data_IF_802744563994
#
_entry.id   IF_802744563994
#
_cell.length_a   1.000
_cell.length_b   1.000
_cell.length_c   1.000
_cell.angle_alpha   90.00
_cell.angle_beta   90.00
_cell.angle_gamma   90.00
#
_symmetry.space_group_name_H-M   'P 1'
#
loop_
_entity.id
_entity.type
_entity.pdbx_description
1 polymer ?
#
# COMPACT_ATOMS: atom_id res chain seq x y z
N UNK A 1 13.59 -21.04 -1.11
CA UNK A 1 12.44 -20.85 -2.93
C UNK A 1 11.06 -21.26 -2.67
N UNK A 2 10.13 -20.44 -3.00
CA UNK A 2 9.09 -20.66 -3.09
C UNK A 2 8.79 -21.24 -4.81
N UNK A 3 8.53 -22.41 -4.89
CA UNK A 3 7.64 -22.89 -6.18
C UNK A 3 6.48 -22.29 -6.66
N UNK A 4 6.46 -21.52 -7.41
CA UNK A 4 5.29 -20.74 -8.42
C UNK A 4 4.71 -21.84 -9.05
N UNK A 5 3.59 -22.36 -9.24
CA UNK A 5 2.62 -23.52 -10.41
C UNK A 5 1.81 -22.67 -10.69
N UNK A 6 1.54 -22.73 -11.37
CA UNK A 6 0.50 -21.62 -13.04
C UNK A 6 -0.33 -22.76 -13.32
N UNK A 7 -1.67 -22.86 -13.06
CA UNK A 7 -2.65 -23.82 -13.21
C UNK A 7 -3.40 -23.03 -13.73
N UNK A 8 -3.33 -23.87 -15.62
CA UNK A 8 -4.68 -23.29 -16.59
C UNK A 8 -5.43 -24.43 -17.13
N UNK A 9 -6.44 -23.93 -17.06
CA UNK A 9 -7.61 -24.93 -17.78
C UNK A 9 -7.51 -24.36 -19.23
N UNK A 10 -7.59 -25.38 -20.54
CA UNK A 10 -7.79 -25.05 -21.47
C UNK A 10 -9.58 -26.14 -22.04
N UNK A 11 -10.58 -25.24 -22.30
CA UNK A 11 -11.75 -26.15 -22.19
C UNK A 11 -11.69 -26.84 -23.65
N UNK A 12 -10.74 -26.77 -24.48
CA UNK A 12 -10.92 -28.00 -25.49
C UNK A 12 -8.83 -27.64 -26.19
N UNK A 13 -8.88 -28.91 -25.94
CA UNK A 13 -7.46 -29.60 -26.64
C UNK A 13 -7.80 -30.29 -27.99
N UNK A 14 -7.46 -29.52 -28.76
CA UNK A 14 -7.46 -30.32 -29.92
C UNK A 14 -5.80 -30.09 -30.82
N UNK A 15 -5.79 -31.32 -31.00
CA UNK A 15 -4.23 -31.75 -31.25
C UNK A 15 -4.22 -31.16 -32.53
N UNK A 16 -4.91 -31.25 -34.08
CA UNK A 16 -4.53 -30.68 -34.87
C UNK A 16 -4.56 -29.02 -35.07
N UNK A 17 -4.98 -28.25 -33.74
CA UNK A 17 -4.87 -27.09 -33.96
C UNK A 17 -4.46 -26.16 -32.98
N UNK A 18 -3.73 -25.08 -32.95
CA UNK A 18 -2.76 -24.08 -31.78
C UNK A 18 -4.00 -23.89 -30.90
N UNK A 19 -3.13 -23.93 -29.21
CA UNK A 19 -4.08 -23.51 -28.34
C UNK A 19 -4.38 -21.85 -28.23
N UNK A 20 -5.56 -21.54 -28.24
CA UNK A 20 -5.81 -20.49 -27.95
C UNK A 20 -6.14 -19.60 -26.99
N UNK A 21 -6.01 -18.80 -26.10
CA UNK A 21 -5.53 -18.21 -25.35
C UNK A 21 -6.72 -17.08 -25.33
N UNK A 22 -7.41 -16.89 -24.57
CA UNK A 22 -8.21 -15.86 -24.20
C UNK A 22 -7.93 -14.01 -24.12
N UNK A 23 -8.06 -13.70 -24.94
CA UNK A 23 -7.61 -12.35 -25.25
C UNK A 23 -7.86 -11.70 -24.00
N UNK A 24 -6.99 -10.90 -23.62
CA UNK A 24 -7.08 -10.25 -21.82
C UNK A 24 -7.01 -11.30 -20.63
N UNK A 25 -7.00 -12.15 -20.83
CA UNK A 25 -6.05 -13.18 -19.72
C UNK A 25 -5.03 -13.06 -19.39
N UNK A 26 -4.74 -13.62 -17.95
CA UNK A 26 -3.51 -13.29 -17.51
C UNK A 26 -2.43 -14.27 -18.04
N UNK A 27 -3.27 -15.40 -18.57
CA UNK A 27 -2.59 -16.43 -19.41
C UNK A 27 -1.82 -15.91 -20.92
N UNK A 28 -2.88 -14.74 -21.35
CA UNK A 28 -2.47 -14.23 -22.90
C UNK A 28 -1.43 -13.07 -22.27
N UNK A 29 -1.49 -13.14 -21.48
CA UNK A 29 0.36 -12.17 -21.30
C UNK A 29 1.40 -12.74 -20.84
N UNK A 30 1.56 -13.89 -20.45
CA UNK A 30 2.67 -14.43 -20.41
C UNK A 30 2.50 -15.81 -21.27
N UNK A 31 1.78 -15.82 -22.33
CA UNK A 31 1.77 -16.71 -23.69
C UNK A 31 2.67 -16.91 -23.96
N UNK A 32 3.76 -15.68 -24.73
CA UNK A 32 5.05 -15.71 -25.55
C UNK A 32 6.22 -16.37 -24.65
N UNK A 33 6.06 -16.45 -23.77
CA UNK A 33 7.26 -16.82 -22.75
C UNK A 33 6.88 -18.83 -22.39
N UNK A 34 5.74 -19.05 -22.28
CA UNK A 34 4.94 -20.38 -21.69
C UNK A 34 4.69 -21.41 -22.86
N UNK A 35 4.60 -20.72 -23.97
CA UNK A 35 3.97 -21.01 -25.42
C UNK A 35 4.71 -22.87 -25.11
N UNK A 36 6.11 -22.63 -25.76
CA UNK A 36 6.83 -23.95 -25.92
C UNK A 36 6.84 -24.84 -24.26
N UNK A 37 6.59 -24.53 -23.62
CA UNK A 37 6.52 -25.19 -22.17
C UNK A 37 5.16 -25.98 -22.10
N UNK A 38 4.28 -25.63 -22.72
CA UNK A 38 2.72 -25.95 -22.95
C UNK A 38 2.77 -27.68 -23.87
N UNK A 39 4.12 -27.53 -25.30
CA UNK A 39 3.81 -28.23 -26.18
C UNK A 39 4.66 -29.70 -26.08
N UNK A 40 5.82 -29.28 -25.21
CA UNK A 40 6.73 -30.18 -24.43
C UNK A 40 5.95 -31.39 -23.29
N UNK A 41 5.08 -31.05 -22.87
CA UNK A 41 4.73 -32.16 -21.95
C UNK A 41 3.89 -33.09 -22.76
N UNK A 42 4.27 -33.96 -22.09
CA UNK A 42 4.12 -35.36 -22.92
C UNK A 42 2.76 -35.62 -22.36
N UNK A 43 1.52 -36.11 -23.36
CA UNK A 43 0.35 -36.61 -23.23
C UNK A 43 0.00 -37.53 -22.01
N UNK A 44 -0.18 -37.18 -21.01
CA UNK A 44 -0.32 -37.65 -19.31
C UNK A 44 -0.85 -38.70 -19.22
N UNK A 45 -0.23 -39.72 -19.00
CA UNK A 45 -1.08 -41.45 -18.76
C UNK A 45 -2.19 -40.53 -18.50
N UNK A 46 -3.12 -41.38 -19.04
CA UNK A 46 -4.55 -41.59 -18.63
C UNK A 46 -4.88 -41.94 -17.20
N UNK A 47 -5.14 -40.48 -16.04
CA UNK A 47 -5.65 -41.06 -15.03
C UNK A 47 -6.88 -41.66 -15.24
N UNK A 48 -6.48 -43.10 -15.61
CA UNK A 48 -7.77 -44.61 -15.02
C UNK A 48 -8.22 -43.96 -13.90
N UNK A 49 -9.69 -43.69 -13.68
CA UNK A 49 -10.59 -43.09 -12.62
C UNK A 49 -10.67 -44.13 -11.12
N UNK A 50 -9.49 -45.22 -11.15
CA UNK A 50 -9.36 -45.68 -10.21
C UNK A 50 -8.50 -45.18 -8.80
N UNK A 51 -8.25 -43.64 -9.34
CA UNK A 51 -7.50 -43.09 -8.10
C UNK A 51 -8.86 -42.41 -7.25
N UNK A 52 -9.13 -43.54 -6.55
CA UNK A 52 -9.84 -42.41 -5.56
C UNK A 52 -9.67 -41.88 -4.54
N UNK A 53 -8.94 -40.46 -4.86
CA UNK A 53 -8.17 -38.99 -3.86
C UNK A 53 -9.54 -39.04 -3.20
N UNK A 54 -9.68 -39.47 -1.87
CA UNK A 54 -10.28 -39.44 -1.22
C UNK A 54 -10.05 -37.82 -0.86
N UNK A 55 -11.12 -36.75 -1.65
CA UNK A 55 -10.91 -35.08 -1.35
C UNK A 55 -11.11 -35.45 -0.36
N UNK A 56 -10.53 -34.57 1.02
CA UNK A 56 -10.69 -34.45 2.02
C UNK A 56 -12.22 -33.65 2.50
N UNK A 57 -13.21 -34.39 2.20
CA UNK A 57 -14.85 -33.64 2.58
C UNK A 57 -14.12 -32.64 2.89
N UNK A 58 -14.70 -31.34 2.83
CA UNK A 58 -14.74 -29.74 3.41
C UNK A 58 -15.70 -30.16 4.59
N UNK A 59 -14.57 -30.63 5.53
CA UNK A 59 -15.44 -30.80 7.18
C UNK A 59 -16.23 -29.44 8.11
N UNK A 60 -17.73 -29.22 7.11
CA UNK A 60 -18.12 -28.23 7.86
C UNK A 60 -17.94 -28.20 9.26
N UNK A 61 -17.35 -27.20 9.77
CA UNK A 61 -17.97 -26.95 11.23
C UNK A 61 -19.47 -27.28 12.04
N UNK A 62 -19.35 -27.89 12.83
CA UNK A 62 -20.71 -28.72 12.88
C UNK A 62 -21.59 -27.51 13.39
N UNK A 63 -22.98 -27.50 13.82
CA UNK A 63 -23.83 -26.49 13.99
C UNK A 63 -23.33 -26.28 15.38
N UNK A 64 -22.81 -26.80 16.00
CA UNK A 64 -22.36 -26.17 17.49
C UNK A 64 -21.27 -25.65 17.93
N UNK A 65 -20.24 -25.52 16.80
CA UNK A 65 -19.17 -24.83 16.92
C UNK A 65 -19.42 -23.84 16.79
N UNK A 66 -18.71 -23.52 18.72
CA UNK A 66 -18.40 -22.09 19.04
C UNK A 66 -17.05 -21.86 18.71
N UNK A 67 -16.90 -20.78 18.19
CA UNK A 67 -15.37 -19.79 18.19
C UNK A 67 -15.32 -19.30 19.69
N UNK A 68 -14.48 -20.07 20.60
CA UNK A 68 -13.83 -19.06 21.70
C UNK A 68 -13.18 -17.77 21.03
N UNK A 69 -13.49 -16.60 21.39
CA UNK A 69 -12.66 -15.28 20.98
C UNK A 69 -11.74 -15.22 22.04
N UNK A 70 -10.82 -14.97 21.49
CA UNK A 70 -9.71 -14.73 22.57
C UNK A 70 -10.46 -13.37 23.59
N UNK A 71 -10.03 -13.64 24.78
CA UNK A 71 -10.68 -12.10 25.78
C UNK A 71 -10.19 -11.07 25.21
N UNK A 72 -10.86 -10.03 25.16
CA UNK A 72 -10.44 -8.62 24.32
C UNK A 72 -10.80 -8.60 22.50
N UNK A 73 -11.29 -9.23 22.23
CA UNK A 73 -12.08 -8.59 21.11
C UNK A 73 -13.34 -8.42 21.62
N UNK A 74 -13.71 -7.08 21.83
CA UNK A 74 -14.99 -6.75 22.00
C UNK A 74 -15.26 -6.63 20.71
N UNK A 75 -16.62 -7.41 20.37
CA UNK A 75 -17.46 -6.57 19.24
C UNK A 75 -18.26 -5.36 19.62
N UNK A 76 -18.11 -4.54 19.34
CA UNK A 76 -19.24 -2.90 19.64
C UNK A 76 -20.93 -3.51 19.00
N UNK A 77 -21.73 -3.39 19.71
CA UNK A 77 -22.88 -3.59 19.23
C UNK A 77 -23.56 -2.43 17.74
N UNK A 78 -23.83 -2.55 16.60
CA UNK A 78 -23.60 -2.27 15.84
C UNK A 78 -24.23 -0.86 16.08
N UNK A 79 -24.02 0.33 16.01
CA UNK A 79 -24.54 2.19 15.97
C UNK A 79 -24.94 1.46 14.37
N UNK A 80 -26.06 3.00 14.40
CA UNK A 80 -26.27 3.29 13.44
C UNK A 80 -26.06 4.16 12.92
N UNK A 81 -24.87 4.39 12.95
CA UNK A 81 -24.08 5.74 12.25
C UNK A 81 -23.87 5.34 10.42
N UNK A 82 -24.28 6.10 9.79
CA UNK A 82 -24.24 6.45 8.58
C UNK A 82 -23.00 5.84 7.52
N UNK A 83 -23.04 4.58 6.73
CA UNK A 83 -22.37 3.80 6.30
C UNK A 83 -21.85 5.20 5.25
N UNK A 84 -20.61 5.41 5.13
CA UNK A 84 -20.30 6.78 3.83
C UNK A 84 -20.45 5.76 2.68
N UNK A 85 -21.22 6.39 1.64
CA UNK A 85 -21.58 5.80 0.38
C UNK A 85 -20.10 5.67 -0.34
N UNK A 86 -20.41 4.87 -1.43
CA UNK A 86 -19.61 5.12 -2.31
C UNK A 86 -18.68 6.45 -3.17
N UNK A 87 -19.95 7.52 -2.90
CA UNK A 87 -19.93 8.85 -3.24
C UNK A 87 -18.91 9.67 -2.45
N UNK A 88 -18.99 9.63 -0.79
CA UNK A 88 -18.22 10.19 -0.33
C UNK A 88 -16.48 9.44 -0.61
N UNK A 89 -16.02 8.30 -0.65
CA UNK A 89 -15.09 7.56 -1.24
C UNK A 89 -15.06 8.13 -2.58
N UNK A 90 -15.26 8.07 -3.77
CA UNK A 90 -15.51 9.08 -4.61
C UNK A 90 -15.20 10.29 -4.70
N UNK A 91 -15.45 11.28 -3.49
CA UNK A 91 -15.03 12.54 -3.64
C UNK A 91 -13.79 13.22 -3.07
N UNK A 92 -13.05 11.53 -1.92
CA UNK A 92 -12.10 12.04 -2.26
C UNK A 92 -10.79 11.55 -3.29
N UNK A 93 -11.69 11.19 -4.28
CA UNK A 93 -11.53 10.92 -6.20
C UNK A 93 -11.49 12.13 -6.65
N UNK A 94 -12.12 13.00 -6.30
CA UNK A 94 -13.01 14.25 -7.69
C UNK A 94 -12.35 15.65 -7.35
N UNK A 95 -11.69 15.88 -6.05
CA UNK A 95 -10.85 17.44 -6.28
C UNK A 95 -9.69 17.07 -6.80
N UNK A 96 -9.15 16.06 -7.27
CA UNK A 96 -7.87 15.92 -7.86
C UNK A 96 -8.14 16.19 -9.23
N UNK A 97 -9.36 16.24 -10.07
CA UNK A 97 -9.31 16.46 -11.25
C UNK A 97 -8.45 18.08 -12.21
N UNK A 98 -7.70 17.05 -12.76
CA UNK A 98 -6.65 18.45 -13.84
C UNK A 98 -4.91 18.35 -13.48
N UNK A 99 -4.44 18.05 -12.25
CA UNK A 99 -3.46 18.08 -11.91
C UNK A 99 -3.00 16.86 -11.15
N UNK A 100 -4.19 16.34 -10.45
CA UNK A 100 -3.88 15.28 -9.54
C UNK A 100 -3.32 13.83 -9.57
N UNK A 101 -3.70 13.84 -10.89
CA UNK A 101 -3.08 11.87 -11.40
C UNK A 101 -1.60 12.43 -11.36
N UNK A 102 -0.74 13.64 -11.72
CA UNK A 102 0.74 13.74 -11.70
C UNK A 102 1.26 13.35 -10.34
N UNK A 103 0.68 14.66 -9.38
CA UNK A 103 0.34 14.59 -7.91
C UNK A 103 0.39 13.42 -7.06
N UNK A 104 -0.50 12.77 -7.31
CA UNK A 104 -1.09 11.10 -7.19
C UNK A 104 0.33 10.11 -7.27
N UNK A 105 0.95 10.28 -8.74
CA UNK A 105 1.75 9.43 -9.09
C UNK A 105 3.40 10.09 -8.20
N UNK A 106 3.82 11.33 -8.17
CA UNK A 106 4.48 11.71 -7.07
C UNK A 106 4.85 11.18 -6.09
N UNK A 107 3.25 11.51 -5.35
CA UNK A 107 3.01 10.65 -3.95
C UNK A 107 3.65 9.44 -3.94
N UNK A 108 3.00 8.68 -4.83
CA UNK A 108 2.94 6.81 -4.80
C UNK A 108 4.61 6.39 -4.96
N UNK A 109 5.00 6.99 -5.81
CA UNK A 109 6.34 7.04 -5.96
C UNK A 109 7.53 7.22 -4.43
N UNK A 110 7.24 8.60 -4.35
CA UNK A 110 7.85 9.19 -3.40
C UNK A 110 8.03 8.24 -1.84
N UNK A 111 6.25 7.26 -1.42
CA UNK A 111 6.38 6.63 -0.35
C UNK A 111 7.27 5.39 -0.67
N UNK A 112 7.53 4.93 -1.47
CA UNK A 112 7.85 3.34 -2.11
C UNK A 112 9.87 4.38 -1.78
N UNK A 113 9.85 5.23 -1.99
CA UNK A 113 11.56 5.40 -1.89
C UNK A 113 11.58 5.67 -0.41
N UNK A 114 11.01 6.60 0.48
CA UNK A 114 11.30 6.35 1.43
C UNK A 114 10.63 5.13 2.54
N UNK A 115 9.76 4.48 2.23
CA UNK A 115 9.73 2.89 2.33
C UNK A 115 11.16 2.08 2.37
N UNK A 116 11.53 2.68 1.44
CA UNK A 116 13.06 1.10 0.96
C UNK A 116 14.05 1.99 1.66
N UNK A 117 14.00 3.18 1.99
CA UNK A 117 15.39 4.04 2.98
C UNK A 117 14.77 3.82 4.25
N UNK A 118 13.22 3.32 4.89
CA UNK A 118 13.64 2.83 6.03
C UNK A 118 13.66 1.56 6.53
N UNK A 119 13.58 0.70 5.68
CA UNK A 119 13.84 -0.67 5.05
C UNK A 119 15.27 -1.22 4.90
N UNK A 120 16.35 -0.31 4.75
CA UNK A 120 17.11 -0.24 4.81
C UNK A 120 18.05 0.47 5.95
N UNK A 121 17.59 1.14 6.03
CA UNK A 121 18.36 2.17 7.55
C UNK A 121 18.51 3.67 6.72
N UNK A 122 18.27 4.78 7.92
CA UNK A 122 18.58 6.23 6.96
C UNK A 122 20.18 6.74 6.94
N UNK A 123 20.95 5.59 7.84
CA UNK A 123 22.25 5.83 7.99
C UNK A 123 23.45 5.08 6.61
N UNK A 124 22.85 4.42 6.04
CA UNK A 124 22.97 3.73 4.78
C UNK A 124 22.81 4.84 3.56
N UNK A 125 21.48 5.38 3.87
CA UNK A 125 21.73 6.56 2.41
C UNK A 125 22.23 7.84 2.65
N UNK A 126 23.26 8.32 1.59
CA UNK A 126 23.22 9.89 1.64
C UNK A 126 22.71 10.38 -0.08
N UNK A 127 23.40 11.55 -0.14
CA UNK A 127 22.80 12.45 -1.00
C UNK A 127 23.19 12.22 -2.22
N UNK A 128 24.54 11.62 -2.12
CA UNK A 128 25.33 10.81 -3.35
C UNK A 128 24.60 9.21 -3.78
N UNK A 129 24.49 8.98 -3.07
CA UNK A 129 23.73 7.55 -3.49
C UNK A 129 22.11 7.76 -3.90
N UNK A 130 21.42 8.71 -3.77
CA UNK A 130 20.27 9.02 -3.96
C UNK A 130 20.41 9.37 -5.34
N UNK A 131 21.53 10.33 -6.11
CA UNK A 131 21.75 10.31 -6.78
C UNK A 131 21.83 9.35 -7.96
N UNK A 132 22.70 7.83 -7.64
CA UNK A 132 22.28 6.80 -8.32
C UNK A 132 21.36 6.29 -8.29
N UNK A 133 20.23 6.62 -7.71
CA UNK A 133 18.41 6.09 -8.08
C UNK A 133 17.99 6.81 -8.95
N UNK A 134 18.45 7.81 -9.67
CA UNK A 134 17.40 8.27 -10.10
C UNK A 134 16.92 7.72 -11.77
N UNK A 135 17.17 6.58 -12.10
CA UNK A 135 16.70 5.97 -12.90
C UNK A 135 15.94 4.83 -12.58
N UNK A 136 16.11 3.74 -11.48
CA UNK A 136 14.94 3.66 -10.72
C UNK A 136 13.84 4.40 -10.36
N UNK A 137 13.80 5.80 -9.82
CA UNK A 137 12.57 6.21 -9.92
C UNK A 137 11.98 6.56 -11.16
N UNK A 138 12.91 7.32 -12.16
CA UNK A 138 12.04 6.80 -13.75
C UNK A 138 11.30 5.72 -14.26
N UNK A 139 11.96 4.67 -13.56
CA UNK A 139 11.43 3.44 -13.99
C UNK A 139 9.94 3.24 -13.10
N UNK A 140 9.98 3.79 -11.96
CA UNK A 140 8.96 3.98 -10.77
C UNK A 140 7.63 4.60 -11.53
N UNK A 141 8.16 5.55 -11.81
CA UNK A 141 7.46 6.82 -12.72
C UNK A 141 6.68 6.15 -13.90
N UNK A 142 7.61 5.56 -14.79
CA UNK A 142 6.73 5.00 -15.96
C UNK A 142 5.90 4.02 -15.51
N UNK A 143 6.33 3.17 -14.74
CA UNK A 143 5.33 2.00 -14.37
C UNK A 143 3.83 2.14 -13.70
N UNK A 144 4.07 3.63 -13.11
CA UNK A 144 2.71 4.05 -12.78
C UNK A 144 2.07 5.03 -13.50
N UNK A 145 2.37 4.85 -14.99
CA UNK A 145 1.52 5.39 -16.03
C UNK A 145 2.26 6.81 -16.19
N UNK A 146 3.19 7.99 -15.17
CA UNK A 146 3.74 8.96 -15.54
C UNK A 146 3.86 9.55 -16.93
N UNK A 147 3.46 10.34 -17.63
CA UNK A 147 3.77 11.04 -18.95
C UNK A 147 5.02 11.06 -19.22
N UNK A 148 5.20 10.04 -20.44
CA UNK A 148 6.74 9.84 -20.91
C UNK A 148 7.84 11.40 -20.83
N UNK A 149 7.22 12.22 -21.65
CA UNK A 149 7.79 13.81 -21.67
C UNK A 149 8.24 14.53 -20.65
N UNK A 150 7.03 13.96 -19.29
CA UNK A 150 7.51 14.24 -18.18
C UNK A 150 8.44 13.75 -17.01
N UNK A 151 8.89 12.49 -17.34
CA UNK A 151 9.36 11.89 -16.37
C UNK A 151 10.45 12.15 -15.93
N UNK A 152 11.72 13.45 -16.35
CA UNK A 152 12.85 13.84 -16.13
C UNK A 152 11.86 14.90 -14.73
N UNK A 153 11.44 15.81 -15.42
CA UNK A 153 10.96 16.52 -13.99
C UNK A 153 9.96 15.47 -12.88
N UNK A 154 9.49 14.77 -13.25
CA UNK A 154 9.07 13.65 -12.11
C UNK A 154 10.21 13.34 -11.35
N UNK A 155 11.32 13.14 -11.77
CA UNK A 155 12.58 12.14 -11.56
C UNK A 155 13.24 13.66 -10.81
N UNK A 156 13.30 14.81 -11.00
CA UNK A 156 13.62 15.68 -10.50
C UNK A 156 12.86 16.18 -8.92
N UNK A 157 11.70 15.99 -9.00
CA UNK A 157 10.94 16.39 -7.87
C UNK A 157 10.82 15.72 -6.87
N UNK A 158 10.83 14.30 -7.13
CA UNK A 158 11.17 12.90 -6.16
C UNK A 158 12.42 13.34 -5.64
N UNK A 159 13.48 13.26 -6.23
CA UNK A 159 14.68 14.07 -5.78
C UNK A 159 14.67 14.60 -4.93
N UNK A 160 13.79 15.70 -5.46
CA UNK A 160 14.21 17.04 -4.06
C UNK A 160 13.48 16.79 -3.13
N UNK A 161 12.27 16.00 -2.89
CA UNK A 161 11.42 15.79 -2.05
C UNK A 161 12.22 14.68 -0.97
N UNK A 162 12.94 13.46 -1.86
CA UNK A 162 13.78 12.47 -0.84
C UNK A 162 14.92 13.35 -0.20
N UNK A 163 15.48 14.10 -0.85
CA UNK A 163 16.83 14.77 -0.58
C UNK A 163 16.58 15.67 0.78
N UNK A 164 15.23 16.91 0.52
CA UNK A 164 14.87 17.45 2.05
C UNK A 164 15.09 16.08 2.84
N UNK A 165 14.21 15.38 2.65
CA UNK A 165 13.52 14.37 4.01
C UNK A 165 14.88 13.29 4.46
N UNK A 166 16.10 13.09 3.97
CA UNK A 166 17.30 12.35 4.21
C UNK A 166 18.05 13.63 5.14
N UNK A 167 17.66 15.07 4.77
CA UNK A 167 18.70 16.01 4.88
C UNK A 167 17.85 16.92 6.35
N UNK A 168 16.57 16.26 6.38
CA UNK A 168 15.53 17.26 8.01
C UNK A 168 15.54 16.33 9.02
N UNK A 169 16.31 16.89 10.22
CA UNK A 169 15.82 16.36 11.35
C UNK A 169 14.88 15.59 11.72
N UNK A 170 13.63 16.48 11.14
CA UNK A 170 12.11 15.66 11.20
C UNK A 170 12.44 13.96 10.56
N UNK A 171 12.53 14.39 9.04
CA UNK A 171 12.52 13.51 8.44
C UNK A 171 13.96 12.07 8.97
N UNK A 172 14.75 12.73 9.29
CA UNK A 172 15.82 11.40 10.10
C UNK A 172 15.42 10.37 11.05
N UNK A 173 14.76 11.65 11.96
CA UNK A 173 13.82 10.75 12.93
C UNK A 173 12.73 9.76 12.62
N UNK A 174 11.77 10.31 11.83
CA UNK A 174 10.58 9.43 10.94
C UNK A 174 11.36 8.00 10.55
N UNK A 175 12.39 8.47 10.04
CA UNK A 175 12.90 7.37 8.94
C UNK A 175 14.05 6.20 9.89
N UNK A 176 14.09 6.67 10.96
CA UNK A 176 15.12 6.12 11.91
C UNK A 176 14.75 4.72 12.30
N UNK A 177 15.35 3.39 11.80
CA UNK A 177 15.02 2.22 12.60
C UNK A 177 14.98 1.82 13.78
N UNK A 178 13.20 1.25 13.93
CA UNK A 178 13.34 1.00 15.42
C UNK A 178 12.77 -0.13 15.39
N UNK A 179 13.00 -1.38 16.35
CA UNK A 179 12.15 -2.71 16.18
C UNK A 179 10.80 -2.45 16.28
N UNK A 180 10.08 -1.54 17.19
CA UNK A 180 8.60 -1.51 16.61
C UNK A 180 7.93 -0.82 16.54
N UNK A 181 8.54 -0.48 14.91
CA UNK A 181 7.81 0.29 13.63
C UNK A 181 7.81 -0.41 12.51
N UNK A 182 6.67 0.05 11.86
CA UNK A 182 6.29 -0.63 10.18
C UNK A 182 6.36 0.30 8.94
N UNK A 183 6.61 0.28 8.32
CA UNK A 183 5.91 0.78 6.99
C UNK A 183 5.11 0.38 6.23
N UNK A 184 3.84 1.16 5.66
CA UNK A 184 2.70 0.69 4.88
C UNK A 184 1.96 -0.67 5.90
N UNK A 185 1.76 -0.69 7.21
CA UNK A 185 1.31 -1.05 7.98
C UNK A 185 -0.22 -1.39 7.85
N UNK A 186 -0.65 -2.71 7.18
CA UNK A 186 -2.28 -2.90 7.51
C UNK A 186 -2.46 -2.81 8.81
N UNK A 187 -3.41 -2.39 9.30
CA UNK A 187 -4.36 -2.45 10.23
C UNK A 187 -5.90 -2.71 9.70
N UNK A 188 -6.43 -3.81 10.70
CA UNK A 188 -7.54 -4.40 10.41
C UNK A 188 -8.33 -4.06 11.27
N UNK A 189 -9.78 -3.75 11.75
CA UNK A 189 -10.89 -3.44 12.19
C UNK A 189 -11.96 -3.80 11.87
N UNK A 190 -12.41 -4.43 13.16
CA UNK A 190 -14.06 -4.58 12.63
C UNK A 190 -14.93 -4.05 13.35
N UNK A 191 -16.04 -3.22 12.15
CA UNK A 191 -16.67 -2.39 12.84
C UNK A 191 -17.79 -2.42 11.73
N UNK A 192 -19.15 -2.08 12.28
CA UNK A 192 -20.84 -1.80 11.31
C UNK A 192 -20.62 -3.46 10.93
N UNK A 193 -20.98 -4.76 11.46
CA UNK A 193 -20.40 -5.74 10.79
C UNK A 193 -19.76 -6.11 9.31
N UNK A 194 -18.30 -5.53 9.58
CA UNK A 194 -17.53 -5.31 8.53
C UNK A 194 -15.60 -5.57 8.58
N UNK A 195 -15.05 -6.15 8.42
CA UNK A 195 -13.83 -5.72 8.35
C UNK A 195 -13.32 -4.27 7.86
N UNK A 196 -12.63 -3.40 8.22
CA UNK A 196 -12.07 -2.87 7.43
C UNK A 196 -10.32 -2.36 7.59
N UNK A 197 -9.85 -2.30 6.65
CA UNK A 197 -8.61 -2.39 6.46
C UNK A 197 -7.98 -0.96 6.66
N UNK A 198 -7.00 -0.31 7.14
CA UNK A 198 -5.88 0.94 6.97
C UNK A 198 -4.77 0.58 7.03
N UNK A 199 -4.18 1.26 5.92
CA UNK A 199 -2.59 1.39 5.58
C UNK A 199 -1.63 2.47 6.56
N UNK A 200 -1.26 2.02 7.16
CA UNK A 200 -0.31 3.71 7.86
C UNK A 200 0.89 3.82 7.43
N UNK A 201 1.38 4.55 7.07
CA UNK A 201 2.77 5.09 6.12
C UNK A 201 3.60 4.84 6.69
N UNK A 202 3.53 5.22 8.06
CA UNK A 202 5.02 5.21 9.22
C UNK A 202 4.54 5.06 10.73
N UNK A 203 4.05 4.03 11.36
CA UNK A 203 4.07 4.06 12.38
C UNK A 203 4.86 3.38 13.24
N UNK A 204 4.94 3.70 14.20
CA UNK A 204 6.14 3.34 15.61
C UNK A 204 6.11 4.08 16.39
N UNK A 205 7.19 3.16 17.55
CA UNK A 205 6.92 3.56 19.14
C UNK A 205 8.13 4.62 19.43
N UNK A 206 8.23 5.34 20.11
CA UNK A 206 9.25 6.37 20.11
C UNK A 206 8.87 7.08 21.52
N UNK A 207 9.87 6.99 22.72
CA UNK A 207 9.62 7.38 23.74
C UNK A 207 8.11 7.54 24.88
N UNK A 208 7.99 5.69 24.63
CA UNK A 208 6.57 5.40 24.97
C UNK A 208 5.35 6.36 24.62
N UNK A 209 5.45 6.50 23.03
CA UNK A 209 4.14 7.08 22.27
C UNK A 209 4.86 6.06 20.92
N UNK A 210 3.09 5.99 20.52
CA UNK A 210 2.88 5.33 19.39
C UNK A 210 2.42 6.27 18.66
N UNK A 211 3.22 6.63 17.72
CA UNK A 211 3.19 7.59 16.69
C UNK A 211 3.23 7.39 15.43
N UNK A 212 1.76 7.47 14.40
CA UNK A 212 1.68 7.50 12.87
C UNK A 212 1.86 8.59 12.33
N UNK A 213 2.76 8.48 11.73
CA UNK A 213 3.29 9.38 10.68
C UNK A 213 2.74 9.32 8.86
N UNK A 214 2.43 10.38 8.71
CA UNK A 214 1.67 10.24 7.38
C UNK A 214 2.27 11.11 6.41
N UNK A 215 2.99 10.86 5.19
CA UNK A 215 3.78 11.72 4.42
C UNK A 215 2.45 12.56 3.48
N UNK A 216 3.31 13.21 3.12
CA UNK A 216 2.42 14.54 2.25
C UNK A 216 3.18 15.31 1.51
N UNK A 217 3.07 15.16 0.09
CA UNK A 217 4.03 15.78 -1.15
C UNK A 217 3.38 16.88 -1.71
N UNK A 218 2.20 17.66 -1.27
CA UNK A 218 1.68 18.59 -2.00
C UNK A 218 2.93 20.16 -1.92
N UNK A 219 2.73 20.87 -2.75
CA UNK A 219 3.97 21.98 -2.30
C UNK A 219 2.72 22.98 -2.16
N UNK A 220 3.84 23.97 -1.46
CA UNK A 220 2.66 25.43 -0.49
C UNK A 220 2.81 26.45 -1.92
N UNK A 221 1.44 26.67 -2.31
CA UNK A 221 1.13 27.48 -3.40
C UNK A 221 1.80 28.78 -2.84
N UNK A 222 2.37 29.34 -3.86
CA UNK A 222 2.72 31.07 -4.14
C UNK A 222 2.07 32.12 -3.88
N UNK A 223 2.49 32.43 -2.87
CA UNK A 223 2.05 33.74 -1.93
C UNK A 223 0.89 33.27 -1.07
N UNK A 224 1.11 32.01 -0.51
CA UNK A 224 0.98 31.62 0.48
C UNK A 224 1.74 31.42 2.12
N UNK A 225 1.34 31.65 2.83
CA UNK A 225 1.74 31.70 4.08
C UNK A 225 2.16 30.24 4.86
N UNK A 226 3.53 29.85 5.03
CA UNK A 226 3.60 28.40 5.08
C UNK A 226 2.55 27.87 6.36
N UNK A 227 2.21 28.57 7.41
CA UNK A 227 1.63 28.39 8.87
C UNK A 227 0.09 28.10 8.02
N UNK A 228 -0.43 28.68 7.40
CA UNK A 228 -1.78 28.86 6.40
C UNK A 228 -1.65 27.56 5.44
N UNK A 229 -0.69 27.15 5.02
CA UNK A 229 -0.54 26.05 4.14
C UNK A 229 -0.85 24.87 5.26
N UNK A 230 -0.27 25.03 5.78
CA UNK A 230 -0.25 23.60 7.26
C UNK A 230 -1.53 23.72 8.21
N UNK A 231 -2.19 24.33 8.46
CA UNK A 231 -3.15 24.45 8.77
C UNK A 231 -4.55 24.01 7.99
N UNK A 232 -4.06 24.57 6.39
CA UNK A 232 -5.11 23.79 5.46
C UNK A 232 -4.71 21.99 5.41
N UNK A 233 -3.39 22.00 5.34
CA UNK A 233 -3.50 20.09 5.01
C UNK A 233 -3.86 19.75 6.26
N UNK A 234 -3.34 20.06 7.75
CA UNK A 234 -4.00 19.45 8.95
C UNK A 234 -5.39 19.42 8.63
N UNK A 235 -6.67 20.37 8.78
CA UNK A 235 -7.54 19.86 8.28
C UNK A 235 -8.34 19.13 7.20
N UNK A 236 -7.59 19.05 6.47
CA UNK A 236 -8.09 18.52 5.32
C UNK A 236 -7.66 17.00 5.71
N UNK A 237 -6.38 16.65 6.14
CA UNK A 237 -6.24 15.70 6.92
C UNK A 237 -6.53 14.99 7.61
N UNK A 238 -7.23 15.65 9.17
CA UNK A 238 -7.31 15.22 10.35
C UNK A 238 -8.96 14.37 10.30
N UNK A 239 -9.58 13.90 9.36
CA UNK A 239 -10.66 13.37 9.79
C UNK A 239 -9.95 11.62 9.61
N UNK A 240 -9.41 11.21 8.32
CA UNK A 240 -8.72 9.85 8.41
C UNK A 240 -7.74 9.78 8.87
N UNK A 241 -6.68 10.79 10.10
CA UNK A 241 -5.74 10.18 10.69
C UNK A 241 -6.21 10.41 11.93
N UNK A 242 -7.55 10.63 12.20
CA UNK A 242 -8.26 10.46 13.20
C UNK A 242 -8.89 8.53 13.22
N UNK A 243 -9.26 8.64 12.27
CA UNK A 243 -9.62 7.12 12.10
C UNK A 243 -7.98 5.79 11.92
N UNK A 244 -6.98 6.34 11.60
CA UNK A 244 -6.01 5.46 11.93
C UNK A 244 -5.90 5.32 13.43
N UNK A 245 -5.89 6.61 14.19
CA UNK A 245 -5.84 6.07 15.31
C UNK A 245 -6.69 5.65 16.37
N UNK A 246 -8.22 5.29 15.65
CA UNK A 246 -8.97 4.70 16.42
C UNK A 246 -9.19 3.33 15.78
N UNK A 247 -8.33 3.06 14.76
CA UNK A 247 -8.26 1.59 14.19
C UNK A 247 -6.69 0.69 14.94
N UNK A 248 -5.76 1.53 15.26
CA UNK A 248 -4.99 0.92 16.34
C UNK A 248 -5.14 1.27 17.76
N UNK A 249 -5.92 1.60 18.26
CA UNK A 249 -6.46 1.46 19.25
C UNK A 249 -7.38 0.16 19.68
N UNK A 250 -8.59 0.34 18.54
CA UNK A 250 -9.30 -0.89 18.30
C UNK A 250 -8.19 -2.19 17.81
N UNK A 251 -7.05 -2.25 17.42
CA UNK A 251 -6.30 -3.09 17.15
C UNK A 251 -5.29 -3.55 18.60
N UNK A 252 -5.59 -2.85 19.88
CA UNK A 252 -5.41 -3.55 21.07
C UNK A 252 -3.90 -2.53 21.50
N UNK A 253 -3.77 -1.31 20.74
CA UNK A 253 -2.22 -0.51 20.94
C UNK A 253 -3.02 0.43 22.36
N UNK A 254 -2.57 0.31 23.24
CA UNK A 254 -2.82 1.39 24.89
C UNK A 254 -1.56 2.19 24.91
N UNK A 255 -0.93 2.18 24.10
CA UNK A 255 -0.01 3.36 24.50
C UNK A 255 -0.55 5.02 24.24
N UNK A 256 0.03 6.13 24.39
CA UNK A 256 -0.34 6.86 24.24
C UNK A 256 -0.42 7.18 22.31
N UNK A 257 -1.08 7.46 21.80
CA UNK A 257 -1.15 7.32 20.41
C UNK A 257 -1.16 9.42 19.97
N UNK A 258 -0.43 9.78 19.30
CA UNK A 258 -0.23 10.79 18.35
C UNK A 258 0.22 10.85 16.79
N UNK A 259 -0.49 11.37 16.33
CA UNK A 259 -0.34 11.79 14.56
C UNK A 259 -0.09 13.04 14.32
N UNK A 260 0.91 12.68 12.89
CA UNK A 260 1.53 13.70 12.38
C UNK A 260 1.83 13.78 10.95
N UNK A 261 1.30 14.86 10.26
CA UNK A 261 1.68 14.81 8.90
C UNK A 261 3.51 15.25 8.82
N UNK A 262 3.92 14.92 7.97
CA UNK A 262 5.41 15.67 7.49
C UNK A 262 5.19 15.75 6.04
N UNK A 263 5.47 16.98 5.59
CA UNK A 263 5.27 17.61 4.56
C UNK A 263 7.02 18.32 4.28
N UNK A 264 7.35 17.35 3.45
CA UNK A 264 9.33 17.58 2.85
C UNK A 264 8.97 18.64 2.14
N UNK A 265 7.97 19.09 1.04
CA UNK A 265 8.38 20.19 0.35
C UNK A 265 8.61 21.47 0.87
N UNK A 266 8.05 21.49 2.56
CA UNK A 266 8.62 22.34 3.46
C UNK A 266 8.83 22.02 4.47
N UNK A 267 9.31 21.09 4.76
CA UNK A 267 10.51 20.41 5.81
C UNK A 267 9.59 21.05 7.10
N UNK A 268 8.19 20.38 7.15
CA UNK A 268 7.65 20.83 8.58
C UNK A 268 7.36 19.16 8.78
N UNK A 269 7.11 18.97 10.58
CA UNK A 269 6.00 17.88 10.67
C UNK A 269 5.17 18.84 12.01
N UNK A 270 3.82 18.25 11.35
CA UNK A 270 3.01 18.89 12.03
C UNK A 270 1.88 17.96 12.91
N UNK A 271 1.71 17.59 14.15
CA UNK A 271 1.20 16.84 14.68
C UNK A 271 -0.51 17.35 14.45
N UNK A 272 -1.33 16.14 14.48
CA UNK A 272 -2.70 16.46 14.15
C UNK A 272 -3.11 16.04 15.31
N UNK A 273 -4.64 17.10 15.89
CA UNK A 273 -5.01 16.65 17.21
C UNK A 273 -6.37 15.71 16.99
#
# INVERSE_FOLDING_TARGET
KCDCYLLAAVDKFDEDKPIRVASGSLLSCLWPELEEDFYEAEPGVPITADVSVEVPSKARLSASFTVELPRGIFIPAASNDQIPTENELADEWREEEGNGYRAKTIGVVYHRVVELISKEGIEAWSIERLQTKKQAIAALLRREGYPAAEVPAGVARIHHLVERTISSTHGRWILKKRESGGQEVQVSSYRNSRWVHRYLDRPFVDDGVYWIIDWKTPDCPEGMPVEQFLSREVNRYAPKMREYKQAVQDAGVTLPVKLALFLPAVDRLVEVA
#
